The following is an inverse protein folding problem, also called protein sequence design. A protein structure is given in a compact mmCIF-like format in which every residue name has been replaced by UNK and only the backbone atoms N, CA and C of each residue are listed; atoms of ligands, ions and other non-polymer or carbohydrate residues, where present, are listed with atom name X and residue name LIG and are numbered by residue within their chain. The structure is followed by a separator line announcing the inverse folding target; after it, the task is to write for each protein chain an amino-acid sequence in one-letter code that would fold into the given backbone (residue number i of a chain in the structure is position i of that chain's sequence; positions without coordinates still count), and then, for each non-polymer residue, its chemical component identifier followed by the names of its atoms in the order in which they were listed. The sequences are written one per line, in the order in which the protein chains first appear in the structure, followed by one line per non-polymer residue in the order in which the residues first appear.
data_IF_196158052950
#
_entry.id   IF_196158052950
#
_cell.length_a   1.000
_cell.length_b   1.000
_cell.length_c   1.000
_cell.angle_alpha   90.00
_cell.angle_beta   90.00
_cell.angle_gamma   90.00
#
_symmetry.space_group_name_H-M   'P 1'
#
loop_
_entity.id
_entity.type
_entity.pdbx_description
1 polymer ?
#
# COMPACT_ATOMS: atom_id res chain seq x y z
N UNK A 1 3.57 13.76 -10.88
CA UNK A 1 3.71 12.43 -10.01
C UNK A 1 4.59 13.16 -8.62
N UNK A 2 5.86 13.69 -9.38
CA UNK A 2 6.79 14.94 -8.27
C UNK A 2 6.02 16.19 -8.22
N UNK A 3 5.10 16.64 -8.81
CA UNK A 3 4.60 17.92 -8.61
C UNK A 3 3.56 18.16 -7.23
N UNK A 4 3.06 17.05 -7.24
CA UNK A 4 2.20 16.67 -6.05
C UNK A 4 3.10 16.45 -5.26
N UNK A 5 3.73 15.65 -4.91
CA UNK A 5 4.76 15.58 -3.75
C UNK A 5 5.61 16.56 -3.23
N UNK A 6 6.17 17.88 -3.95
CA UNK A 6 6.44 19.21 -3.96
C UNK A 6 4.70 19.87 -3.15
N UNK A 7 4.10 19.68 -3.91
CA UNK A 7 2.53 20.65 -3.29
C UNK A 7 1.86 20.21 -1.89
N UNK A 8 2.70 19.09 -1.42
CA UNK A 8 1.52 18.36 -0.35
C UNK A 8 3.04 18.68 0.81
N UNK A 9 3.85 18.35 0.58
CA UNK A 9 4.96 19.41 1.63
C UNK A 9 5.50 20.28 1.77
N UNK A 10 4.71 21.27 1.05
CA UNK A 10 4.23 22.54 1.27
C UNK A 10 3.09 22.82 2.15
N UNK A 11 2.24 22.20 1.75
CA UNK A 11 0.98 22.25 2.10
C UNK A 11 1.00 21.65 3.80
N UNK A 12 1.26 20.84 3.88
CA UNK A 12 1.84 19.81 5.41
C UNK A 12 2.95 20.41 6.17
N UNK A 13 3.64 21.31 5.34
CA UNK A 13 5.15 21.90 6.46
C UNK A 13 5.76 20.99 6.74
N UNK A 14 5.76 19.56 6.35
CA UNK A 14 6.54 18.51 6.97
C UNK A 14 6.93 17.37 5.66
N UNK A 15 8.31 17.61 5.52
CA UNK A 15 8.83 16.47 4.43
C UNK A 15 9.21 15.32 4.85
N UNK A 16 8.15 14.59 5.30
CA UNK A 16 8.15 13.28 6.29
C UNK A 16 7.27 12.08 5.22
N UNK A 17 7.50 10.78 5.91
CA UNK A 17 7.00 9.83 5.37
C UNK A 17 6.43 9.27 6.13
N UNK A 18 5.47 8.36 6.10
CA UNK A 18 5.06 7.06 7.08
C UNK A 18 5.35 5.99 6.59
N UNK A 19 6.06 4.93 7.01
CA UNK A 19 6.12 4.04 6.78
C UNK A 19 5.16 3.14 7.25
N UNK A 20 4.40 2.11 6.17
CA UNK A 20 3.57 0.99 6.13
C UNK A 20 4.11 -0.25 6.72
N UNK A 21 4.59 -0.89 7.74
CA UNK A 21 5.01 -2.00 7.45
C UNK A 21 4.43 -2.83 8.31
N UNK A 22 3.05 -3.39 8.18
CA UNK A 22 2.60 -3.77 9.22
C UNK A 22 2.80 -5.57 9.36
N UNK A 23 2.66 -5.83 10.62
CA UNK A 23 2.60 -7.10 11.07
C UNK A 23 1.53 -7.46 11.80
N UNK A 24 1.52 -8.75 12.10
CA UNK A 24 0.41 -9.49 13.05
C UNK A 24 0.78 -9.06 14.53
N UNK A 25 2.00 -8.98 15.26
CA UNK A 25 2.54 -8.88 16.60
C UNK A 25 2.37 -7.50 16.53
N UNK A 26 2.27 -6.27 16.02
CA UNK A 26 1.99 -4.80 15.50
C UNK A 26 0.42 -4.55 16.19
N UNK A 27 -0.15 -5.34 15.22
CA UNK A 27 -2.00 -4.81 15.23
C UNK A 27 -2.46 -4.89 16.74
N UNK A 28 -3.31 -3.82 17.40
CA UNK A 28 -4.08 -4.08 18.51
C UNK A 28 -4.94 -4.87 18.85
N UNK A 29 -5.24 -5.63 19.92
CA UNK A 29 -5.67 -7.39 19.83
C UNK A 29 -7.39 -6.64 19.77
N UNK A 30 -7.97 -5.82 20.20
CA UNK A 30 -9.41 -5.78 19.50
C UNK A 30 -10.08 -5.43 18.16
N UNK A 31 -8.79 -5.09 17.22
CA UNK A 31 -8.60 -5.56 15.73
C UNK A 31 -8.47 -6.41 15.20
N UNK A 32 -7.79 -7.67 15.79
CA UNK A 32 -7.69 -9.09 15.69
C UNK A 32 -8.24 -9.95 16.31
N UNK A 33 -9.01 -9.62 17.63
CA UNK A 33 -10.12 -10.57 18.02
C UNK A 33 -11.72 -10.10 16.83
N UNK A 34 -11.91 -8.64 16.73
CA UNK A 34 -13.47 -8.71 15.82
C UNK A 34 -13.11 -9.12 14.62
N UNK A 35 -12.10 -8.85 13.61
CA UNK A 35 -11.67 -9.70 12.57
C UNK A 35 -11.71 -11.40 12.71
N UNK A 36 -11.35 -11.79 13.34
CA UNK A 36 -10.95 -13.50 14.00
C UNK A 36 -12.32 -13.78 13.99
N UNK A 37 -13.74 -13.00 14.49
CA UNK A 37 -15.08 -13.41 15.21
C UNK A 37 -15.84 -13.24 13.89
N UNK A 38 -15.18 -12.68 12.62
CA UNK A 38 -16.20 -12.25 11.54
C UNK A 38 -15.69 -13.72 10.36
N UNK A 39 -14.20 -13.68 10.59
CA UNK A 39 -13.52 -14.27 9.28
C UNK A 39 -12.85 -15.53 9.99
N UNK A 40 -12.92 -16.06 10.87
CA UNK A 40 -12.32 -17.11 11.26
C UNK A 40 -10.49 -16.81 11.38
N UNK A 41 -9.74 -17.73 11.62
CA UNK A 41 -8.34 -17.96 11.76
C UNK A 41 -8.04 -18.39 10.42
N UNK A 42 -7.87 -17.36 9.63
CA UNK A 42 -8.03 -17.63 7.82
C UNK A 42 -6.81 -16.79 7.15
N UNK A 43 -6.65 -16.90 6.22
CA UNK A 43 -5.82 -16.06 5.39
C UNK A 43 -6.56 -13.99 5.26
N UNK A 44 -7.29 -14.76 4.87
CA UNK A 44 -8.37 -13.49 4.59
C UNK A 44 -8.67 -13.00 5.97
N UNK A 45 -8.69 -13.29 7.43
CA UNK A 45 -8.93 -12.67 8.32
C UNK A 45 -7.71 -11.91 8.42
N UNK A 46 -6.15 -12.22 7.78
CA UNK A 46 -5.03 -11.75 8.10
C UNK A 46 -4.91 -10.73 7.62
N UNK A 47 -5.33 -10.77 6.43
CA UNK A 47 -5.31 -9.53 5.02
C UNK A 47 -6.15 -8.39 5.58
N UNK A 48 -7.42 -9.16 5.91
CA UNK A 48 -8.14 -7.66 6.72
C UNK A 48 -7.66 -6.98 7.86
N UNK A 49 -7.26 -7.75 8.91
CA UNK A 49 -6.61 -7.04 10.21
C UNK A 49 -5.64 -5.87 9.70
N UNK A 50 -4.74 -6.71 8.75
CA UNK A 50 -3.43 -6.07 8.31
C UNK A 50 -4.04 -4.32 7.54
N UNK A 51 -5.22 -4.90 6.51
CA UNK A 51 -5.57 -3.40 6.32
C UNK A 51 -6.51 -2.79 7.34
N UNK A 52 -6.60 -2.87 7.92
CA UNK A 52 -8.06 -1.94 8.92
C UNK A 52 -6.99 -1.39 10.01
N UNK A 53 -5.44 -2.06 10.04
CA UNK A 53 -4.66 -1.72 10.85
C UNK A 53 -3.82 -0.26 10.18
N UNK A 54 -3.80 -0.67 8.71
CA UNK A 54 -3.18 0.70 8.31
C UNK A 54 -4.14 1.73 7.76
N UNK A 55 -5.52 1.33 7.36
CA UNK A 55 -6.63 2.50 7.45
C UNK A 55 -6.71 3.32 8.63
N UNK A 56 -6.77 2.40 9.96
CA UNK A 56 -6.48 3.20 11.23
C UNK A 56 -5.08 4.36 11.26
N UNK A 57 -4.14 3.94 10.59
CA UNK A 57 -2.72 4.80 10.80
C UNK A 57 -3.24 5.88 9.76
N UNK A 58 -3.07 5.39 8.66
CA UNK A 58 -3.55 6.25 7.31
C UNK A 58 -4.60 7.43 7.73
N UNK A 59 -6.04 7.10 8.19
CA UNK A 59 -6.79 8.32 8.87
C UNK A 59 -6.74 8.86 9.85
N UNK A 60 -5.35 8.58 10.60
CA UNK A 60 -4.95 9.48 11.73
C UNK A 60 -3.74 10.54 11.55
N UNK A 61 -3.04 10.35 10.06
CA UNK A 61 -1.80 11.34 9.89
C UNK A 61 -1.96 11.94 8.35
N UNK A 62 -3.41 11.63 7.48
CA UNK A 62 -3.59 11.45 6.35
C UNK A 62 -3.87 13.55 5.25
N UNK A 63 -4.08 13.82 6.76
CA UNK A 63 -3.91 15.79 7.08
C UNK A 63 -2.22 16.55 7.40
N UNK A 64 -1.51 15.20 7.88
CA UNK A 64 -0.18 15.72 8.65
C UNK A 64 0.89 15.35 7.88
N UNK A 65 0.91 14.50 7.23
CA UNK A 65 1.90 13.89 5.63
C UNK A 65 1.77 14.40 4.19
N UNK A 66 3.05 14.18 3.27
CA UNK A 66 2.91 14.42 1.84
C UNK A 66 2.55 12.86 1.43
N UNK A 67 3.00 12.10 1.73
CA UNK A 67 3.39 10.86 1.36
C UNK A 67 3.38 9.92 2.44
N UNK A 68 3.21 8.19 1.81
CA UNK A 68 3.35 6.95 2.49
C UNK A 68 4.02 6.02 2.00
N UNK A 69 4.47 5.18 2.57
CA UNK A 69 5.76 4.26 2.17
C UNK A 69 5.29 2.85 2.32
N UNK A 70 4.62 2.55 1.64
CA UNK A 70 4.02 0.88 2.20
C UNK A 70 5.18 -0.63 1.78
N UNK A 71 5.32 -1.05 2.62
CA UNK A 71 6.60 -2.21 2.10
C UNK A 71 6.02 -3.58 1.88
N UNK A 72 5.68 -3.59 0.16
CA UNK A 72 4.89 -4.85 -0.10
C UNK A 72 5.49 -6.28 0.41
N UNK A 73 6.91 -6.52 0.93
CA UNK A 73 6.51 -7.75 1.46
C UNK A 73 5.74 -7.92 2.95
N UNK A 74 5.73 -7.41 3.60
CA UNK A 74 4.91 -7.17 4.73
C UNK A 74 3.46 -7.67 4.63
N UNK A 75 3.19 -7.48 2.98
CA UNK A 75 1.57 -7.60 2.85
C UNK A 75 1.62 -9.36 2.64
N UNK A 76 2.96 -9.01 1.37
CA UNK A 76 3.15 -10.87 0.64
C UNK A 76 2.95 -12.07 1.54
N UNK A 77 3.51 -11.76 2.84
CA UNK A 77 3.84 -12.75 3.81
C UNK A 77 2.06 -13.31 3.91
N UNK A 78 1.02 -12.76 3.71
CA UNK A 78 -0.08 -13.10 4.02
C UNK A 78 -1.20 -13.85 2.54
N UNK A 79 -0.14 -14.02 1.62
CA UNK A 79 -0.72 -14.54 0.27
C UNK A 79 -1.63 -13.42 -0.04
N UNK A 80 -2.20 -14.26 -1.31
CA UNK A 80 -3.00 -13.08 -2.02
C UNK A 80 -4.36 -12.18 -1.47
N UNK A 81 -5.10 -12.58 0.03
CA UNK A 81 -5.59 -11.50 0.94
C UNK A 81 -4.71 -10.50 1.51
N UNK A 82 -2.96 -10.81 1.92
CA UNK A 82 -2.41 -9.86 2.05
C UNK A 82 -2.00 -8.60 0.73
N UNK A 83 -2.22 -8.98 -1.07
CA UNK A 83 -1.34 -8.37 -1.58
C UNK A 83 -3.22 -7.27 -1.96
N UNK A 84 -4.56 -7.92 -1.52
CA UNK A 84 -5.63 -7.27 -1.85
C UNK A 84 -5.38 -6.17 -0.80
N UNK A 85 -5.13 -6.31 1.02
CA UNK A 85 -4.97 -5.34 1.22
C UNK A 85 -3.93 -4.69 1.07
N UNK A 86 -2.91 -4.95 0.58
CA UNK A 86 -1.82 -3.30 -0.25
C UNK A 86 -2.63 -2.99 -1.08
N UNK A 87 -3.02 -3.52 -2.15
CA UNK A 87 -3.98 -2.78 -3.09
C UNK A 87 -5.35 -1.71 -2.73
N UNK A 88 -5.74 -2.08 -1.51
CA UNK A 88 -6.92 -0.94 -0.85
C UNK A 88 -6.18 -0.29 0.02
N UNK A 89 -5.22 -0.35 0.46
CA UNK A 89 -4.26 0.52 1.19
C UNK A 89 -3.51 1.68 0.32
N UNK A 90 -3.35 0.95 -1.15
CA UNK A 90 -2.49 2.12 -2.07
C UNK A 90 -4.06 3.00 -2.56
N UNK A 91 -4.78 2.28 -2.75
CA UNK A 91 -6.32 2.81 -3.00
C UNK A 91 -6.42 4.04 -2.10
N UNK A 92 -6.85 3.47 -0.63
CA UNK A 92 -7.15 4.61 0.39
C UNK A 92 -6.46 5.55 0.48
N UNK A 93 -4.80 6.08 0.52
CA UNK A 93 -3.91 6.29 0.59
C UNK A 93 -3.92 7.41 -0.48
N UNK A 94 -4.25 6.96 -1.76
CA UNK A 94 -4.39 8.04 -2.91
C UNK A 94 -5.74 8.70 -2.90
N UNK A 95 -6.85 7.91 -1.92
CA UNK A 95 -7.76 8.59 -1.80
C UNK A 95 -8.22 9.84 -0.96
N UNK A 96 -7.53 9.78 -0.31
CA UNK A 96 -6.66 10.70 0.40
C UNK A 96 -5.57 12.23 0.32
N UNK A 97 -5.36 12.17 -0.93
CA UNK A 97 -4.54 12.86 -1.19
C UNK A 97 -2.94 12.62 -1.43
N UNK A 98 -2.44 11.90 -0.63
CA UNK A 98 -1.22 11.03 -0.23
C UNK A 98 -0.51 10.38 -1.72
N UNK A 99 0.78 10.84 -1.31
CA UNK A 99 1.66 10.48 -2.82
C UNK A 99 2.01 9.06 -2.11
N UNK A 100 1.73 7.81 -2.89
CA UNK A 100 2.53 6.36 -2.73
C UNK A 100 3.69 5.92 -3.07
N UNK A 101 4.26 5.93 -2.14
CA UNK A 101 5.71 5.32 -2.65
C UNK A 101 6.32 3.72 -2.16
N UNK A 102 5.64 2.70 -3.07
CA UNK A 102 5.70 1.39 -3.02
C UNK A 102 7.00 0.90 -2.65
N UNK A 103 7.44 0.41 -1.42
CA UNK A 103 9.01 -0.39 -1.17
C UNK A 103 8.92 -1.55 -2.08
N UNK A 104 9.00 -1.34 -3.05
CA UNK A 104 9.22 -2.77 -3.60
C UNK A 104 10.26 -3.74 -4.17
N UNK A 105 11.13 -2.97 -4.50
CA UNK A 105 13.08 -3.36 -4.13
C UNK A 105 12.76 -4.69 -5.23
N UNK A 106 11.85 -4.92 -5.96
CA UNK A 106 11.97 -5.59 -7.44
C UNK A 106 13.08 -5.52 -8.05
N UNK A 107 13.89 -6.48 -8.83
CA UNK A 107 14.80 -6.68 -9.60
C UNK A 107 15.28 -7.85 -10.38
N UNK A 108 15.20 -7.59 -11.18
CA UNK A 108 15.54 -9.26 -12.27
C UNK A 108 16.09 -8.61 -13.85
N UNK A 109 16.34 -9.68 -14.64
CA UNK A 109 16.40 -9.09 -16.15
C UNK A 109 15.50 -8.32 -16.72
N UNK A 110 15.87 -7.55 -17.61
CA UNK A 110 14.91 -6.45 -18.55
C UNK A 110 13.61 -6.36 -18.73
N UNK A 111 13.29 -8.00 -19.16
CA UNK A 111 11.79 -8.17 -19.35
C UNK A 111 11.30 -8.36 -18.39
N UNK A 112 11.45 -9.65 -17.44
CA UNK A 112 10.95 -9.68 -16.02
C UNK A 112 10.59 -7.92 -15.08
N UNK A 113 12.01 -7.40 -15.23
CA UNK A 113 12.10 -5.79 -14.39
C UNK A 113 10.72 -5.61 -15.12
N UNK A 114 10.74 -5.36 -16.18
CA UNK A 114 9.63 -4.65 -17.31
C UNK A 114 7.65 -5.19 -16.61
N UNK A 115 7.71 -6.35 -16.39
CA UNK A 115 6.38 -6.61 -15.73
C UNK A 115 6.36 -6.58 -14.80
N UNK A 116 7.38 -6.34 -13.66
CA UNK A 116 7.51 -5.42 -12.29
C UNK A 116 7.08 -4.09 -12.32
N UNK A 117 7.22 -3.32 -13.06
CA UNK A 117 7.00 -1.69 -13.31
C UNK A 117 5.91 -2.24 -14.16
N UNK A 118 5.60 -2.85 -14.97
CA UNK A 118 4.04 -2.78 -15.27
C UNK A 118 2.84 -3.18 -14.10
N UNK A 119 3.58 -3.92 -13.22
CA UNK A 119 2.10 -4.24 -11.91
C UNK A 119 2.12 -3.24 -11.36
N UNK A 120 3.21 -2.08 -10.66
CA UNK A 120 3.70 -1.33 -9.46
C UNK A 120 3.26 0.07 -10.14
N UNK A 121 3.54 0.54 -11.18
CA UNK A 121 3.87 1.65 -11.98
C UNK A 121 2.52 2.13 -13.13
N UNK A 122 2.54 0.82 -13.88
CA UNK A 122 1.83 1.17 -15.21
C UNK A 122 0.53 0.53 -15.11
N UNK A 123 -0.05 -0.01 -16.26
CA UNK A 123 -1.10 -0.43 -16.73
C UNK A 123 -0.92 -1.46 -17.41
N UNK A 124 -2.67 -2.66 -17.17
CA UNK A 124 -2.69 -3.47 -17.97
C UNK A 124 -3.53 -3.89 -18.85
N UNK A 125 -3.57 -3.88 -20.01
CA UNK A 125 -4.26 -3.41 -21.49
C UNK A 125 -5.46 -4.96 -21.36
N UNK A 126 -6.72 -4.88 -21.22
CA UNK A 126 -7.36 -5.94 -21.16
C UNK A 126 -8.82 -5.50 -22.06
N UNK A 127 -9.27 -6.22 -23.36
CA UNK A 127 -9.42 -5.67 -23.93
C UNK A 127 -9.15 -3.98 -24.81
N UNK A 128 -10.23 -3.24 -24.09
CA UNK A 128 -10.35 -1.80 -24.55
C UNK A 128 -9.65 -1.22 -23.69
N UNK A 129 -10.03 -1.76 -22.50
CA UNK A 129 -9.63 -0.88 -20.71
C UNK A 129 -8.09 -1.14 -20.33
N UNK A 130 -7.83 -0.32 -20.14
CA UNK A 130 -6.07 0.21 -19.04
C UNK A 130 -6.13 0.24 -17.78
N UNK A 131 -6.47 -1.16 -17.08
CA UNK A 131 -6.46 -0.86 -15.83
C UNK A 131 -4.91 -1.02 -15.20
N UNK A 132 -4.67 -0.18 -13.85
CA UNK A 132 -3.94 -0.17 -13.27
C UNK A 132 -3.74 -1.13 -11.99
N UNK A 133 -2.87 -2.30 -11.85
CA UNK A 133 -2.90 -3.38 -10.66
C UNK A 133 -2.85 -2.50 -9.34
N UNK A 134 -1.69 -2.52 -9.05
CA UNK A 134 -1.74 -1.69 -7.59
C UNK A 134 -1.79 -0.21 -7.79
N UNK A 135 -1.40 0.54 -8.55
CA UNK A 135 -1.09 2.23 -9.19
C UNK A 135 -0.31 2.13 -8.12
N UNK A 136 1.09 2.72 -7.36
CA UNK A 136 1.75 3.37 -6.75
C UNK A 136 2.30 4.53 -7.55
N UNK A 137 2.75 5.61 -6.93
CA UNK A 137 3.10 7.09 -7.61
C UNK A 137 4.69 6.94 -8.03
N UNK A 138 5.46 6.10 -6.99
CA UNK A 138 7.05 5.63 -7.22
C UNK A 138 6.68 4.66 -6.06
N UNK A 139 8.53 4.07 -6.92
CA UNK A 139 8.48 2.10 -6.22
C UNK A 139 10.09 2.32 -6.45
N UNK A 140 10.41 1.73 -4.89
CA UNK A 140 11.95 1.76 -4.38
C UNK A 140 12.58 0.74 -5.13
N UNK A 141 13.83 0.64 -6.17
CA UNK A 141 14.39 -0.18 -6.83
C UNK A 141 15.83 -0.59 -5.48
N UNK A 142 16.55 -1.57 -5.87
CA UNK A 142 17.74 -2.28 -5.50
C UNK A 142 18.75 -1.24 -5.86
#
# INVERSE_FOLDING_TARGET
MIGKLITNIKKTEAPIVVGLDPMLGFVPEYIKTAVIKEKGETLEAAGEIIYRFNEGIVEAVCDLIPAVKPQIAMYEQFGIPGLIAFRRTVELCKSRGLVVIGDVKRGDIGSTSAAYATAHLGKVKIGSSMIAPFDEDFATVN
#
